data_IF_812523546344
#
_entry.id   IF_812523546344
#
_cell.length_a   1.000
_cell.length_b   1.000
_cell.length_c   1.000
_cell.angle_alpha   90.00
_cell.angle_beta   90.00
_cell.angle_gamma   90.00
#
_symmetry.space_group_name_H-M   'P 1'
#
loop_
_entity.id
_entity.type
_entity.pdbx_description
1 polymer ?
#
# COMPACT_ATOMS: atom_id res chain seq x y z
N UNK A 1 -10.31 13.51 -18.04
CA UNK A 1 -10.21 14.24 -19.13
C UNK A 1 -9.47 15.37 -18.43
N UNK A 2 -8.61 15.79 -19.17
CA UNK A 2 -7.62 16.78 -18.61
C UNK A 2 -8.49 17.88 -18.63
N UNK A 3 -8.28 19.07 -17.63
CA UNK A 3 -9.14 19.95 -17.91
C UNK A 3 -8.15 21.22 -17.31
N UNK A 4 -6.77 20.82 -16.86
CA UNK A 4 -5.55 22.13 -16.57
C UNK A 4 -4.24 21.39 -16.44
N UNK A 5 -3.08 21.62 -16.43
CA UNK A 5 -1.96 21.32 -15.72
C UNK A 5 -1.90 20.39 -15.09
N UNK A 6 -2.12 18.94 -14.72
CA UNK A 6 -1.99 18.14 -13.36
C UNK A 6 -3.31 17.85 -13.12
N UNK A 7 -4.21 18.51 -13.71
CA UNK A 7 -5.96 18.55 -13.51
C UNK A 7 -6.76 17.40 -14.05
N UNK A 8 -7.52 16.47 -13.68
CA UNK A 8 -8.27 16.01 -14.09
C UNK A 8 -9.56 15.39 -13.31
N UNK A 9 -10.50 15.69 -14.61
CA UNK A 9 -11.90 15.17 -14.09
C UNK A 9 -12.58 13.80 -14.62
N UNK A 10 -13.18 13.29 -13.77
CA UNK A 10 -14.17 12.21 -13.97
C UNK A 10 -15.30 12.87 -14.99
N UNK A 11 -16.12 11.87 -16.38
CA UNK A 11 -16.79 11.95 -17.06
C UNK A 11 -18.19 11.83 -16.44
N UNK A 12 -18.16 10.57 -15.22
CA UNK A 12 -19.13 9.85 -14.83
C UNK A 12 -19.77 10.58 -13.44
N UNK A 13 -18.88 11.30 -12.86
CA UNK A 13 -19.12 11.49 -11.15
C UNK A 13 -18.55 13.21 -11.53
N UNK A 14 -18.75 13.95 -10.03
CA UNK A 14 -18.59 15.76 -10.36
C UNK A 14 -17.09 15.84 -9.48
N UNK A 15 -16.18 14.59 -9.77
CA UNK A 15 -14.97 14.41 -9.06
C UNK A 15 -13.51 15.07 -10.04
N UNK A 16 -12.76 15.39 -9.20
CA UNK A 16 -11.45 16.49 -10.11
C UNK A 16 -10.31 15.63 -9.11
N UNK A 17 -9.07 15.79 -9.76
CA UNK A 17 -7.51 15.08 -9.11
C UNK A 17 -6.75 15.93 -9.76
N UNK A 18 -6.10 16.63 -8.60
CA UNK A 18 -5.00 17.51 -8.63
C UNK A 18 -3.72 17.08 -8.34
N UNK A 19 -2.59 16.87 -9.29
CA UNK A 19 -1.54 16.36 -8.88
C UNK A 19 -0.46 17.27 -8.31
N UNK A 20 -0.25 17.28 -7.25
CA UNK A 20 1.26 17.91 -6.60
C UNK A 20 2.60 17.37 -6.69
N UNK A 21 2.97 18.71 -7.54
CA UNK A 21 4.08 18.20 -7.48
C UNK A 21 5.63 18.73 -7.02
N UNK A 22 6.07 18.57 -6.91
CA UNK A 22 7.92 19.31 -5.99
C UNK A 22 8.04 20.28 -7.29
N UNK A 23 9.77 21.09 -7.04
CA UNK A 23 10.47 21.98 -7.71
C UNK A 23 10.89 21.04 -8.65
N UNK A 24 11.57 19.91 -8.58
CA UNK A 24 11.66 19.18 -9.84
C UNK A 24 11.15 18.29 -10.62
N UNK A 25 10.01 18.73 -10.91
CA UNK A 25 8.05 17.93 -11.44
C UNK A 25 8.05 17.16 -10.42
N UNK A 26 8.54 16.60 -9.46
CA UNK A 26 8.37 15.27 -9.12
C UNK A 26 6.61 14.88 -8.43
N UNK A 27 5.61 14.50 -8.79
CA UNK A 27 4.88 13.76 -8.43
C UNK A 27 4.66 13.73 -7.06
N UNK A 28 4.53 14.42 -5.90
CA UNK A 28 4.53 14.37 -4.09
C UNK A 28 2.68 13.96 -3.41
N UNK A 29 2.05 14.03 -4.50
CA UNK A 29 0.76 12.95 -3.65
C UNK A 29 -0.61 14.30 -4.83
N UNK A 30 -1.51 13.71 -4.80
CA UNK A 30 -2.62 14.51 -5.45
C UNK A 30 -4.07 15.13 -4.26
N UNK A 31 -4.42 16.18 -4.56
CA UNK A 31 -5.72 16.53 -4.14
C UNK A 31 -7.12 15.89 -4.83
N UNK A 32 -7.84 15.26 -4.29
CA UNK A 32 -9.00 14.84 -4.70
C UNK A 32 -10.62 15.56 -4.15
N UNK A 33 -11.28 15.96 -5.12
CA UNK A 33 -12.20 16.56 -4.79
C UNK A 33 -12.96 15.86 -6.12
N UNK A 34 -14.18 16.02 -4.55
CA UNK A 34 -15.58 15.37 -4.73
C UNK A 34 -16.78 16.44 -4.63
N UNK A 35 -17.44 17.24 -5.70
CA UNK A 35 -18.24 18.25 -5.40
C UNK A 35 -19.28 17.95 -5.05
N UNK A 36 -20.26 17.21 -5.30
CA UNK A 36 -21.29 16.32 -5.03
C UNK A 36 -21.22 15.96 -3.14
N UNK A 37 -20.14 15.74 -2.87
CA UNK A 37 -20.31 15.48 -1.13
C UNK A 37 -19.80 16.85 -0.73
N UNK A 38 -19.47 17.50 -1.27
CA UNK A 38 -18.44 19.13 -0.76
C UNK A 38 -17.34 18.49 -0.24
N UNK A 39 -16.74 17.56 -0.46
CA UNK A 39 -15.72 16.94 -0.08
C UNK A 39 -14.32 17.17 -0.51
N UNK A 40 -13.06 17.14 -0.21
CA UNK A 40 -11.63 17.99 -0.90
C UNK A 40 -10.52 16.54 0.20
N UNK A 41 -9.56 16.06 -0.21
CA UNK A 41 -8.32 15.72 0.66
C UNK A 41 -7.27 15.76 -0.19
N UNK A 42 -6.25 15.59 0.70
CA UNK A 42 -5.02 15.48 -0.20
C UNK A 42 -4.65 14.11 0.01
N UNK A 43 -3.89 13.85 -0.71
CA UNK A 43 -3.44 12.07 -0.85
C UNK A 43 -2.16 12.39 -0.75
N UNK A 44 -1.24 12.28 0.17
CA UNK A 44 0.46 12.22 -0.47
C UNK A 44 0.41 10.91 -0.98
N UNK A 45 2.55 10.80 -1.48
CA UNK A 45 2.49 9.63 -2.77
C UNK A 45 2.83 8.42 -1.16
N UNK A 46 2.52 7.69 -1.79
CA UNK A 46 3.01 6.14 -0.89
C UNK A 46 4.27 5.71 -1.21
N UNK A 47 5.01 5.74 -2.63
CA UNK A 47 6.80 5.64 -2.81
C UNK A 47 6.45 5.69 -4.23
N UNK A 48 7.93 5.25 -4.36
CA UNK A 48 8.31 5.94 -5.87
C UNK A 48 7.39 4.39 -6.97
N UNK A 49 7.51 4.92 -8.40
CA UNK A 49 6.71 3.64 -9.13
C UNK A 49 7.69 2.82 -9.26
N UNK A 50 7.34 1.53 -9.15
CA UNK A 50 8.08 0.46 -9.23
C UNK A 50 9.07 0.54 -10.16
N UNK A 51 10.32 -0.16 -10.46
CA UNK A 51 11.33 -0.27 -11.53
C UNK A 51 11.59 -1.75 -11.12
N UNK A 52 11.24 -2.74 -11.81
CA UNK A 52 11.63 -4.33 -12.14
C UNK A 52 13.51 -4.34 -12.22
N UNK A 53 13.68 -3.57 -12.96
CA UNK A 53 14.79 -3.61 -13.20
C UNK A 53 15.90 -3.24 -12.69
N UNK A 54 15.58 -2.51 -11.35
CA UNK A 54 16.71 -2.23 -9.88
C UNK A 54 16.40 -3.38 -9.02
N UNK A 55 17.20 -4.05 -8.85
CA UNK A 55 17.18 -4.96 -7.87
C UNK A 55 17.77 -4.42 -6.65
N UNK A 56 16.99 -4.26 -5.75
CA UNK A 56 17.71 -3.56 -4.07
C UNK A 56 17.91 -4.64 -2.96
N UNK A 57 19.12 -4.82 -2.36
CA UNK A 57 19.39 -5.56 -1.56
C UNK A 57 18.17 -5.54 0.09
N UNK A 58 17.66 -6.43 0.29
CA UNK A 58 16.60 -6.19 1.57
C UNK A 58 17.13 -6.25 2.57
N UNK A 59 17.10 -4.99 3.14
CA UNK A 59 17.87 -4.10 4.59
C UNK A 59 17.95 -5.05 5.41
N UNK A 60 17.11 -5.94 5.70
CA UNK A 60 16.75 -6.40 7.22
C UNK A 60 15.67 -8.02 6.37
N UNK A 61 16.58 -9.36 5.93
CA UNK A 61 16.00 -10.22 5.30
C UNK A 61 15.28 -10.94 6.29
N UNK A 62 15.45 -10.75 7.45
CA UNK A 62 14.55 -11.77 8.65
C UNK A 62 13.21 -11.08 9.25
N UNK A 63 13.13 -9.62 8.20
CA UNK A 63 11.81 -9.42 8.40
C UNK A 63 10.50 -9.96 7.32
N UNK A 64 11.37 -9.88 6.12
CA UNK A 64 10.59 -10.74 5.04
C UNK A 64 9.44 -11.89 5.17
N UNK A 65 10.33 -12.87 5.88
CA UNK A 65 9.80 -13.76 6.30
C UNK A 65 8.38 -13.51 7.25
N UNK A 66 8.36 -12.89 8.65
CA UNK A 66 7.48 -12.29 8.88
C UNK A 66 6.30 -11.53 8.35
N UNK A 67 6.66 -10.54 7.61
CA UNK A 67 5.76 -10.02 6.50
C UNK A 67 4.41 -10.92 5.90
N UNK A 68 5.07 -12.03 5.24
CA UNK A 68 4.60 -13.47 4.87
C UNK A 68 3.33 -14.17 5.56
N UNK A 69 4.21 -14.23 6.59
CA UNK A 69 2.95 -14.95 7.98
C UNK A 69 1.92 -14.28 7.89
N UNK A 70 2.29 -12.94 8.13
CA UNK A 70 1.67 -12.07 8.81
C UNK A 70 0.07 -11.55 7.34
N UNK A 71 0.76 -11.31 6.08
CA UNK A 71 0.03 -11.56 5.21
C UNK A 71 -1.65 -12.79 4.90
N UNK A 72 -0.14 -13.80 5.06
CA UNK A 72 -0.72 -15.34 5.03
C UNK A 72 -2.31 -15.71 5.67
N UNK A 73 -1.65 -15.07 7.24
CA UNK A 73 -2.79 -14.79 8.06
C UNK A 73 -3.98 -13.81 7.94
N UNK A 74 -3.61 -12.76 7.18
CA UNK A 74 -4.78 -11.94 6.64
C UNK A 74 -5.53 -12.13 5.24
N UNK A 75 -4.96 -13.20 4.73
CA UNK A 75 -5.72 -14.07 3.53
C UNK A 75 -6.68 -15.11 4.63
N UNK A 76 -6.10 -15.94 5.30
CA UNK A 76 -6.75 -17.02 5.75
C UNK A 76 -8.34 -16.47 6.44
N UNK A 77 -8.11 -14.76 7.52
CA UNK A 77 -8.80 -14.89 8.17
C UNK A 77 -9.09 -15.36 10.15
N UNK A 78 -10.10 -15.13 9.98
CA UNK A 78 -10.07 -16.35 11.64
C UNK A 78 -8.96 -16.47 12.85
N UNK A 79 -9.31 -17.37 13.25
CA UNK A 79 -8.53 -17.62 14.67
C UNK A 79 -6.59 -17.66 14.13
N UNK A 80 -6.26 -17.79 12.78
CA UNK A 80 -4.71 -17.29 12.69
C UNK A 80 -4.30 -15.84 12.57
N UNK A 81 -5.61 -15.29 11.93
CA UNK A 81 -5.31 -14.26 12.17
C UNK A 81 -5.31 -13.45 13.16
N UNK A 82 -6.08 -13.63 14.70
CA UNK A 82 -6.32 -13.17 15.83
C UNK A 82 -4.77 -13.47 16.16
N UNK A 83 -4.48 -14.70 16.01
CA UNK A 83 -3.40 -14.97 16.96
C UNK A 83 -1.46 -14.64 16.30
N UNK A 84 -2.01 -14.04 15.30
CA UNK A 84 -0.48 -13.43 14.59
C UNK A 84 -0.36 -12.09 15.17
N UNK A 85 0.65 -12.59 15.78
CA UNK A 85 2.18 -11.24 16.16
C UNK A 85 2.29 -10.08 15.55
N UNK A 86 2.29 -10.62 13.99
CA UNK A 86 3.04 -9.39 13.05
C UNK A 86 1.88 -9.00 12.49
N UNK A 87 0.53 -8.25 12.99
CA UNK A 87 -0.31 -7.57 12.84
C UNK A 87 -0.67 -6.53 13.91
N UNK A 88 -1.69 -5.37 13.22
CA UNK A 88 -2.38 -4.17 14.13
C UNK A 88 -3.65 -4.79 14.94
N UNK A 89 -3.60 -4.13 15.29
CA UNK A 89 -5.75 -4.91 15.83
C UNK A 89 -6.58 -3.87 15.07
N UNK A 90 -6.42 -3.09 14.20
CA UNK A 90 -7.24 -2.63 13.08
C UNK A 90 -7.17 -3.43 12.20
N UNK A 91 -5.60 -4.41 11.96
CA UNK A 91 -5.77 -5.11 10.49
C UNK A 91 -6.90 -6.69 10.90
N UNK A 92 -6.69 -6.95 12.28
CA UNK A 92 -6.77 -8.30 12.94
C UNK A 92 -8.70 -8.08 12.74
N UNK A 93 -8.82 -6.77 13.12
CA UNK A 93 -10.53 -6.79 13.13
C UNK A 93 -11.16 -6.59 11.46
N UNK A 94 -10.58 -6.06 10.80
CA UNK A 94 -11.03 -5.81 9.64
C UNK A 94 -10.77 -6.94 8.64
N UNK A 95 -9.89 -7.37 8.67
CA UNK A 95 -9.58 -8.68 7.90
C UNK A 95 -10.10 -10.03 8.26
N UNK A 96 -10.92 -9.78 9.41
CA UNK A 96 -11.74 -11.20 10.05
C UNK A 96 -12.59 -12.00 9.11
N UNK A 97 -12.75 -11.81 8.01
CA UNK A 97 -13.30 -12.28 7.76
C UNK A 97 -12.47 -13.56 6.18
N UNK A 98 -11.00 -12.99 5.92
CA UNK A 98 -9.82 -13.52 5.17
C UNK A 98 -10.21 -12.36 3.88
N UNK A 99 -9.28 -12.28 2.95
CA UNK A 99 -9.24 -12.15 1.49
C UNK A 99 -9.13 -13.01 0.86
N UNK A 100 -10.27 -12.97 0.08
CA UNK A 100 -10.51 -13.69 -1.19
C UNK A 100 -9.55 -14.24 -2.04
N UNK A 101 -7.94 -13.69 -2.03
CA UNK A 101 -6.81 -14.13 -3.16
C UNK A 101 -6.30 -15.31 -2.55
N UNK A 102 -6.38 -16.32 -2.17
CA UNK A 102 -5.06 -16.94 -0.89
C UNK A 102 -4.26 -17.70 -1.99
N UNK A 103 -4.28 -17.75 -3.35
CA UNK A 103 -3.10 -18.40 -4.42
C UNK A 103 -1.98 -17.95 -4.46
N UNK A 104 -1.55 -16.42 -4.40
CA UNK A 104 -0.23 -15.61 -4.69
C UNK A 104 0.58 -15.61 -3.76
N UNK A 105 0.95 -16.32 -2.74
CA UNK A 105 1.15 -15.31 -1.55
C UNK A 105 1.78 -16.81 -1.03
N UNK A 106 3.00 -17.14 -1.81
CA UNK A 106 3.49 -18.29 -1.22
C UNK A 106 5.42 -17.74 -0.95
N UNK A 107 5.74 -16.62 -1.92
CA UNK A 107 7.36 -16.05 -1.39
C UNK A 107 7.25 -14.69 -1.80
N UNK A 108 7.98 -13.66 -1.04
CA UNK A 108 8.30 -12.53 -1.22
C UNK A 108 9.52 -12.06 -2.13
N UNK A 109 9.93 -11.16 -3.04
CA UNK A 109 11.24 -10.88 -3.40
C UNK A 109 11.08 -9.21 -2.70
N UNK A 110 12.06 -9.01 -2.65
CA UNK A 110 12.05 -7.42 -1.72
C UNK A 110 12.23 -6.81 -3.01
N UNK A 111 11.74 -5.67 -3.47
CA UNK A 111 11.84 -4.80 -4.08
C UNK A 111 12.18 -2.96 -3.60
N UNK A 112 11.81 -2.53 -2.78
CA UNK A 112 11.65 -1.38 -2.14
C UNK A 112 11.38 -0.80 -0.86
N UNK A 113 11.85 -0.25 -0.23
CA UNK A 113 10.99 0.37 1.73
C UNK A 113 10.93 1.48 1.18
N UNK A 114 10.25 2.16 1.35
CA UNK A 114 10.18 4.36 1.67
C UNK A 114 9.59 4.13 3.24
N UNK A 115 10.44 5.04 3.52
CA UNK A 115 10.14 5.80 4.87
C UNK A 115 8.66 6.61 4.80
N UNK A 116 7.43 6.88 5.32
CA UNK A 116 6.40 7.68 4.77
C UNK A 116 5.68 8.33 6.33
N UNK A 117 6.80 8.88 7.32
CA UNK A 117 6.55 8.55 8.71
C UNK A 117 6.49 10.01 8.90
N UNK A 118 5.41 11.14 9.19
CA UNK A 118 4.89 12.51 9.22
C UNK A 118 3.87 13.01 8.09
N UNK A 119 3.98 11.76 6.83
CA UNK A 119 2.78 11.99 5.83
C UNK A 119 1.33 11.67 5.67
N UNK A 120 1.00 11.66 7.35
CA UNK A 120 -0.35 11.20 7.63
C UNK A 120 -1.25 10.06 6.85
N UNK A 121 -0.32 9.18 6.88
CA UNK A 121 -0.78 8.09 5.99
C UNK A 121 -1.19 7.17 6.67
N UNK A 122 -2.57 6.50 7.21
CA UNK A 122 -3.09 5.75 7.90
C UNK A 122 -3.61 4.67 7.39
N UNK A 123 -3.40 3.04 7.78
CA UNK A 123 -4.26 1.81 7.31
C UNK A 123 -4.96 1.47 8.51
N UNK A 124 -5.78 1.15 8.88
CA UNK A 124 -6.61 0.56 9.24
C UNK A 124 -6.91 0.92 10.72
N UNK A 125 -6.76 2.29 11.09
CA UNK A 125 -6.67 3.28 11.97
C UNK A 125 -5.47 3.18 12.91
N UNK A 126 -4.31 2.39 12.14
CA UNK A 126 -2.99 2.80 12.62
C UNK A 126 -1.68 3.23 11.57
N UNK A 127 -0.84 4.26 12.28
CA UNK A 127 -0.39 5.15 11.22
C UNK A 127 0.99 4.45 10.52
N UNK A 128 0.91 4.65 9.46
CA UNK A 128 2.15 4.04 8.83
C UNK A 128 3.48 4.93 8.51
N UNK A 129 4.31 3.92 8.80
CA UNK A 129 5.83 4.52 8.96
C UNK A 129 6.69 4.15 7.94
N UNK A 130 6.44 2.91 7.37
CA UNK A 130 6.95 2.48 6.38
C UNK A 130 6.48 1.99 5.37
N UNK A 131 6.73 2.08 3.94
CA UNK A 131 5.77 1.22 2.84
C UNK A 131 6.60 -0.13 1.79
N UNK A 132 6.66 -1.15 2.40
CA UNK A 132 7.29 -2.21 1.64
C UNK A 132 6.61 -2.54 0.76
N UNK A 133 7.67 -2.80 -0.95
CA UNK A 133 7.12 -3.37 -1.89
C UNK A 133 8.02 -4.29 -2.09
N UNK A 134 7.27 -5.56 -2.17
CA UNK A 134 7.65 -7.07 -2.81
C UNK A 134 6.63 -7.20 -3.70
N UNK A 135 7.98 -8.19 -4.76
CA UNK A 135 7.22 -8.92 -6.13
C UNK A 135 6.83 -10.11 -5.30
N UNK A 136 5.39 -10.62 -6.23
CA UNK A 136 5.18 -11.53 -5.57
C UNK A 136 5.33 -12.69 -6.29
N UNK A 137 6.34 -13.95 -5.74
CA UNK A 137 6.85 -14.69 -6.69
C UNK A 137 5.31 -15.92 -7.20
N UNK A 138 4.45 -15.56 -8.16
CA UNK A 138 3.89 -15.89 -8.67
C UNK A 138 3.99 -16.85 -10.13
N UNK A 139 2.89 -17.68 -10.75
CA UNK A 139 2.99 -18.15 -11.66
C UNK A 139 2.25 -16.77 -12.83
N UNK A 140 2.07 -15.52 -12.54
CA UNK A 140 1.71 -14.16 -12.62
C UNK A 140 2.71 -13.24 -12.85
N UNK A 141 3.17 -13.18 -14.51
CA UNK A 141 4.04 -12.08 -14.20
C UNK A 141 3.66 -10.74 -13.86
N UNK A 142 4.74 -9.81 -12.94
CA UNK A 142 4.20 -8.11 -12.76
C UNK A 142 2.84 -8.29 -11.66
N UNK A 143 3.16 -9.03 -10.71
CA UNK A 143 2.13 -8.90 -9.55
C UNK A 143 2.82 -8.44 -8.10
N UNK A 144 2.95 -7.02 -7.55
CA UNK A 144 3.37 -6.25 -6.46
C UNK A 144 2.73 -6.53 -5.48
N UNK A 145 3.09 -6.43 -4.18
CA UNK A 145 2.37 -6.10 -3.04
C UNK A 145 3.08 -5.19 -2.22
N UNK A 146 2.06 -3.68 -2.16
CA UNK A 146 2.55 -2.63 -1.42
C UNK A 146 2.13 -3.31 0.24
N UNK A 147 2.86 -3.86 1.18
CA UNK A 147 2.76 -3.93 2.74
C UNK A 147 2.93 -2.65 3.81
N UNK A 148 2.12 -1.62 4.24
CA UNK A 148 2.25 -0.99 5.20
C UNK A 148 2.49 -1.18 6.34
N UNK A 149 3.48 -0.73 7.20
CA UNK A 149 4.15 -1.12 8.19
C UNK A 149 3.89 0.25 9.43
N UNK A 150 4.14 -0.25 10.52
CA UNK A 150 3.80 0.70 12.05
C UNK A 150 5.55 0.84 12.09
N UNK A 151 5.64 1.66 12.93
CA UNK A 151 7.09 2.29 13.69
C UNK A 151 7.46 0.96 14.08
N UNK A 152 6.90 0.04 14.92
CA UNK A 152 6.75 -0.93 15.46
C UNK A 152 6.83 -2.59 14.56
N UNK A 153 6.89 -2.02 12.70
CA UNK A 153 7.08 -3.07 12.06
C UNK A 153 6.30 -4.39 11.87
N UNK A 154 5.00 -3.29 12.79
CA UNK A 154 3.45 -4.46 12.47
C UNK A 154 2.83 -4.11 11.02
N UNK A 155 1.99 -5.20 10.15
CA UNK A 155 1.10 -4.83 9.62
C UNK A 155 0.21 -4.33 9.54
N UNK A 156 -0.48 -3.04 8.99
CA UNK A 156 -1.50 -2.61 9.06
C UNK A 156 -2.80 -2.77 7.95
N UNK A 157 -1.80 -2.51 6.86
CA UNK A 157 -2.57 -2.67 5.83
C UNK A 157 -2.16 -3.71 4.37
N UNK A 158 -2.63 -3.90 3.13
CA UNK A 158 -1.82 -4.19 1.92
C UNK A 158 -2.46 -4.07 0.63
N UNK A 159 -2.09 -3.62 -0.48
CA UNK A 159 -2.20 -3.57 -1.80
C UNK A 159 -2.20 -4.50 -2.61
N UNK A 160 -2.70 -4.90 -3.66
CA UNK A 160 -2.08 -5.81 -4.39
C UNK A 160 -2.38 -4.97 -5.70
N UNK A 161 -1.14 -4.48 -6.55
CA UNK A 161 -0.70 -3.99 -7.39
C UNK A 161 0.00 -4.76 -8.80
N UNK A 162 -0.86 -4.88 -9.64
CA UNK A 162 -0.47 -5.48 -10.87
C UNK A 162 -0.18 -4.80 -12.12
N UNK A 163 0.80 -4.63 -13.11
CA UNK A 163 1.77 -3.64 -13.89
C UNK A 163 1.30 -4.11 -15.32
#
# INVERSE_FOLDING_TARGET
>A
MPVATNTFTSNDRNVSVTFTVDANGHVTGFTLKDKDQGYERAVPRIGPLVDATKTYADPDPSRTPKILLALQAMIQGGKQLEEASGLTLGAKRDFAGGIPEPQLLNSLTFIHSENVTGRGIQGHESDVSEIVTYQLKSNLPDTYILVHLTTDSLVTDCDLVEK
#
